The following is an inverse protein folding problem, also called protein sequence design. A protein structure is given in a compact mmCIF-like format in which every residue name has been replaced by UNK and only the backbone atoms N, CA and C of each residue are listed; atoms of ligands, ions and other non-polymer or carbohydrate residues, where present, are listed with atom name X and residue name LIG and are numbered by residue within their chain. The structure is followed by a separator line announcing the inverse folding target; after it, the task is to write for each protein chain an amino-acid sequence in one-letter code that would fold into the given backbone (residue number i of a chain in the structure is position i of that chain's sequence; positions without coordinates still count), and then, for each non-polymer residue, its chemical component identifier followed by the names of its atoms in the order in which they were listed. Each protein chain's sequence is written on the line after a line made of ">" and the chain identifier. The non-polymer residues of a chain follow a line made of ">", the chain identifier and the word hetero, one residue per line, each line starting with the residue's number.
data_IF_319526355438
#
_entry.id   IF_319526355438
#
_cell.length_a   1.000
_cell.length_b   1.000
_cell.length_c   1.000
_cell.angle_alpha   90.00
_cell.angle_beta   90.00
_cell.angle_gamma   90.00
#
_symmetry.space_group_name_H-M   'P 1'
#
loop_
_entity.id
_entity.type
_entity.pdbx_description
1 polymer ?
#
# COMPACT_ATOMS: atom_id res chain seq x y z
N UNK A 1 -28.53 44.01 9.09
CA UNK A 1 -29.86 43.94 8.39
C UNK A 1 -29.68 44.18 6.94
N UNK A 2 -30.33 43.23 6.28
CA UNK A 2 -30.59 43.25 4.61
C UNK A 2 -29.59 43.14 3.77
N UNK A 3 -29.53 41.49 3.51
CA UNK A 3 -29.11 41.22 2.31
C UNK A 3 -29.26 42.18 1.11
N UNK A 4 -28.66 42.32 -0.08
CA UNK A 4 -28.86 42.59 -1.01
C UNK A 4 -28.60 41.78 -2.20
N UNK A 5 -29.54 41.22 -3.23
CA UNK A 5 -30.11 40.10 -3.71
C UNK A 5 -29.13 40.95 -5.16
N UNK A 6 -28.49 40.93 -6.50
CA UNK A 6 -28.26 41.14 -7.39
C UNK A 6 -28.13 39.90 -8.65
N UNK A 7 -29.54 39.80 -8.77
CA UNK A 7 -29.62 38.63 -10.34
C UNK A 7 -29.51 39.40 -11.82
N UNK A 8 -28.84 38.91 -12.47
CA UNK A 8 -28.32 39.30 -13.66
C UNK A 8 -28.42 38.00 -14.73
N UNK A 9 -29.24 38.30 -15.08
CA UNK A 9 -29.73 37.13 -16.96
C UNK A 9 -28.72 37.57 -17.81
N UNK A 10 -27.92 36.49 -18.69
CA UNK A 10 -27.34 36.52 -20.10
C UNK A 10 -27.70 35.14 -20.38
N UNK A 11 -28.40 35.12 -21.79
CA UNK A 11 -28.64 34.17 -22.52
C UNK A 11 -27.71 34.56 -23.52
N UNK A 12 -26.82 33.74 -24.27
CA UNK A 12 -26.29 33.36 -25.34
C UNK A 12 -26.33 31.97 -25.61
N UNK A 13 -27.28 31.60 -26.84
CA UNK A 13 -27.49 30.24 -27.08
C UNK A 13 -26.10 31.07 -28.33
N UNK A 14 -25.36 29.99 -28.77
CA UNK A 14 -24.21 29.95 -29.98
C UNK A 14 -24.54 28.32 -30.38
N UNK A 15 -25.69 28.11 -31.53
CA UNK A 15 -25.37 27.61 -32.31
C UNK A 15 -24.32 27.77 -33.73
N UNK A 16 -23.29 26.53 -33.61
CA UNK A 16 -22.30 26.19 -34.62
C UNK A 16 -22.21 25.02 -34.81
N UNK A 17 -22.36 25.02 -36.06
CA UNK A 17 -22.12 23.49 -37.25
C UNK A 17 -21.08 23.62 -37.38
N UNK A 18 -20.20 22.15 -36.48
CA UNK A 18 -19.31 21.85 -37.18
C UNK A 18 -19.40 20.26 -37.68
N UNK A 19 -19.73 20.16 -39.05
CA UNK A 19 -19.54 18.72 -39.63
C UNK A 19 -18.14 18.47 -39.85
N UNK A 20 -17.72 17.55 -38.99
CA UNK A 20 -16.64 16.80 -39.15
C UNK A 20 -16.80 15.38 -39.93
N UNK A 21 -16.26 15.85 -41.26
CA UNK A 21 -16.22 14.55 -42.18
C UNK A 21 -15.34 13.20 -41.35
N UNK A 22 -15.71 12.11 -40.83
CA UNK A 22 -15.08 10.97 -40.92
C UNK A 22 -15.04 10.32 -42.13
N UNK A 23 -13.05 10.43 -42.55
CA UNK A 23 -12.72 9.75 -43.53
C UNK A 23 -12.74 8.65 -42.58
N UNK A 24 -12.88 7.44 -43.48
CA UNK A 24 -12.55 6.05 -42.91
C UNK A 24 -11.01 5.97 -43.54
N UNK A 25 -10.08 6.28 -42.32
CA UNK A 25 -8.85 6.02 -42.73
C UNK A 25 -9.35 4.71 -41.70
N UNK A 26 -9.02 3.44 -42.16
CA UNK A 26 -8.77 1.78 -41.17
C UNK A 26 -7.25 2.29 -40.71
N UNK A 27 -7.42 2.94 -39.59
CA UNK A 27 -6.31 2.95 -38.49
C UNK A 27 -6.60 1.54 -37.63
N UNK A 28 -5.71 0.95 -38.05
CA UNK A 28 -5.59 -0.36 -37.01
C UNK A 28 -4.71 0.14 -35.76
N UNK A 29 -5.19 0.86 -35.13
CA UNK A 29 -4.91 1.33 -33.81
C UNK A 29 -4.32 -0.50 -32.79
N UNK A 30 -3.23 -0.68 -32.67
CA UNK A 30 -2.84 -1.97 -31.88
C UNK A 30 -2.84 -0.35 -30.66
N UNK A 31 -3.60 -0.60 -30.29
CA UNK A 31 -3.78 -0.21 -28.66
C UNK A 31 -3.07 -1.55 -28.02
N UNK A 32 -1.92 -0.90 -27.58
CA UNK A 32 -0.93 -1.55 -26.69
C UNK A 32 -1.22 -2.07 -25.78
N UNK A 33 -1.86 -3.03 -24.99
CA UNK A 33 -2.82 -3.91 -24.11
C UNK A 33 -2.37 -2.88 -22.81
N UNK A 34 -3.56 -2.00 -22.13
CA UNK A 34 -2.60 -1.69 -20.45
C UNK A 34 -3.41 -3.01 -20.25
N UNK A 35 -2.28 -3.81 -19.60
CA UNK A 35 -3.03 -4.82 -18.97
C UNK A 35 -3.61 -4.51 -17.64
N UNK A 36 -4.99 -4.98 -17.77
CA UNK A 36 -6.10 -4.45 -16.82
C UNK A 36 -5.41 -5.28 -15.57
N UNK A 37 -5.13 -4.14 -14.73
CA UNK A 37 -5.00 -4.64 -13.31
C UNK A 37 -5.74 -5.66 -12.64
N UNK A 38 -5.23 -6.67 -12.14
CA UNK A 38 -6.22 -7.31 -11.21
C UNK A 38 -6.64 -6.38 -10.50
N UNK A 39 -7.69 -7.02 -9.54
CA UNK A 39 -8.33 -6.18 -8.17
C UNK A 39 -7.17 -6.66 -7.12
N UNK A 40 -6.92 -7.69 -7.10
CA UNK A 40 -5.49 -7.81 -6.40
C UNK A 40 -4.66 -7.21 -5.77
N UNK A 41 -4.44 -7.08 -7.48
CA UNK A 41 -3.12 -5.94 -7.47
C UNK A 41 -3.15 -4.45 -7.06
N UNK A 42 -4.68 -4.12 -7.14
CA UNK A 42 -5.57 -2.93 -6.46
C UNK A 42 -5.13 -2.70 -5.18
N UNK A 43 -6.05 -3.93 -4.45
CA UNK A 43 -5.84 -3.70 -2.79
C UNK A 43 -4.60 -4.21 -2.72
N UNK A 44 -3.74 -4.66 -3.14
CA UNK A 44 -2.24 -4.39 -2.45
C UNK A 44 -1.21 -3.31 -2.74
N UNK A 45 -1.62 -2.29 -4.02
CA UNK A 45 -1.32 -1.05 -4.04
C UNK A 45 -1.69 -0.14 -3.02
N UNK A 46 -3.42 -0.01 -2.80
CA UNK A 46 -3.80 0.68 -2.00
C UNK A 46 -3.60 0.75 -0.61
N UNK A 47 -2.86 -1.33 0.25
CA UNK A 47 -2.45 -1.27 1.30
C UNK A 47 -0.82 -0.79 1.56
N UNK A 48 -0.51 -0.91 0.39
CA UNK A 48 1.17 -0.30 0.05
C UNK A 48 1.15 1.21 0.41
N UNK A 49 0.23 1.96 -0.42
CA UNK A 49 0.59 3.23 -0.28
C UNK A 49 -0.13 3.76 0.78
N UNK A 50 -1.42 3.25 1.68
CA UNK A 50 -1.61 3.99 3.17
C UNK A 50 -0.47 3.61 4.02
N UNK A 51 0.29 2.77 4.12
CA UNK A 51 1.44 1.80 5.32
C UNK A 51 2.34 3.43 4.85
N UNK A 52 2.68 3.96 3.47
CA UNK A 52 3.77 4.64 3.44
C UNK A 52 3.21 6.11 3.29
N UNK A 53 2.01 6.37 3.40
CA UNK A 53 1.48 7.64 3.73
C UNK A 53 1.32 7.89 4.91
N UNK A 54 0.97 6.73 6.03
CA UNK A 54 1.02 6.54 7.58
C UNK A 54 1.95 6.42 8.15
N UNK A 55 3.18 6.51 7.04
CA UNK A 55 4.54 6.53 7.58
C UNK A 55 4.66 5.19 8.71
N UNK A 56 4.27 4.45 8.81
CA UNK A 56 4.16 2.67 9.42
C UNK A 56 5.86 1.96 8.76
N UNK A 57 6.15 2.00 7.78
CA UNK A 57 6.86 1.72 7.43
C UNK A 57 8.43 2.83 7.52
N UNK A 58 9.46 2.72 8.45
CA UNK A 58 10.55 3.53 8.25
C UNK A 58 10.68 4.00 6.99
N UNK A 59 11.34 5.20 6.81
CA UNK A 59 11.69 5.53 5.13
C UNK A 59 13.17 4.46 5.29
N UNK A 60 12.92 3.81 4.13
CA UNK A 60 14.84 3.82 3.68
C UNK A 60 15.63 4.67 2.84
N UNK A 61 16.40 5.22 3.46
CA UNK A 61 17.28 6.05 2.59
C UNK A 61 17.75 5.06 1.40
N UNK A 62 16.91 5.16 0.10
CA UNK A 62 17.58 4.03 -1.15
C UNK A 62 18.83 3.92 -1.26
N UNK A 63 18.98 3.26 -2.33
CA UNK A 63 20.41 3.20 -3.30
C UNK A 63 21.04 4.31 -3.30
N UNK A 64 20.44 5.47 -4.00
CA UNK A 64 20.99 6.60 -3.74
C UNK A 64 21.46 7.08 -2.64
N UNK A 65 21.21 7.20 -1.40
CA UNK A 65 21.74 7.73 -0.61
C UNK A 65 23.28 6.94 -0.49
N UNK A 66 23.17 5.70 -0.82
CA UNK A 66 24.26 4.36 -0.53
C UNK A 66 25.30 5.08 -1.46
N UNK A 67 24.60 5.17 -2.48
CA UNK A 67 25.93 5.84 -3.78
C UNK A 67 26.41 7.16 -3.68
N UNK A 68 25.48 8.06 -2.59
CA UNK A 68 26.49 9.19 -2.30
C UNK A 68 27.39 9.00 -1.41
N UNK A 69 27.35 7.91 -0.40
CA UNK A 69 28.27 7.84 0.92
C UNK A 69 29.44 7.24 0.18
N UNK A 70 29.40 6.53 -0.98
CA UNK A 70 30.32 5.36 -1.60
C UNK A 70 30.72 6.62 -2.93
N UNK A 71 30.16 7.86 -3.65
CA UNK A 71 30.75 8.43 -4.58
C UNK A 71 31.60 9.61 -3.59
N UNK A 72 30.71 10.27 -2.57
CA UNK A 72 31.29 11.39 -2.36
C UNK A 72 32.03 11.51 -0.99
N UNK A 73 32.15 10.04 -0.94
CA UNK A 73 32.72 10.07 0.60
C UNK A 73 32.27 10.73 1.81
N UNK A 74 30.73 11.13 1.96
CA UNK A 74 30.39 12.22 2.68
C UNK A 74 29.71 11.34 3.74
N UNK A 75 30.72 10.73 4.94
CA UNK A 75 30.32 10.40 6.16
C UNK A 75 29.25 10.98 7.31
N UNK A 76 28.86 12.18 6.64
CA UNK A 76 28.21 13.09 7.63
C UNK A 76 27.09 13.75 6.77
N UNK A 77 25.84 13.81 6.93
CA UNK A 77 24.45 14.25 6.54
C UNK A 77 23.39 13.50 5.60
N UNK A 78 23.59 12.42 5.13
CA UNK A 78 22.76 11.55 5.33
C UNK A 78 21.61 11.76 6.58
N UNK A 79 20.50 12.75 6.04
CA UNK A 79 19.52 12.97 7.70
C UNK A 79 18.98 11.48 7.59
N UNK A 80 19.02 11.24 8.81
CA UNK A 80 18.63 9.88 9.13
C UNK A 80 17.65 9.59 9.09
N UNK A 81 17.04 8.04 8.88
CA UNK A 81 15.85 7.77 7.75
C UNK A 81 14.96 7.90 9.00
N UNK A 82 13.66 8.51 8.73
CA UNK A 82 12.63 8.92 9.63
C UNK A 82 12.13 7.14 9.81
N UNK A 83 12.06 7.36 11.42
CA UNK A 83 11.49 6.02 12.28
C UNK A 83 9.83 6.64 12.34
N UNK A 84 9.14 5.52 12.44
CA UNK A 84 7.78 5.89 12.81
C UNK A 84 7.26 6.78 14.16
N UNK A 85 8.55 6.56 15.01
CA UNK A 85 8.59 7.00 16.33
C UNK A 85 9.06 8.43 15.89
N UNK A 86 9.81 9.21 15.01
CA UNK A 86 9.74 10.18 14.55
C UNK A 86 8.90 11.08 14.04
N UNK A 87 7.76 9.98 13.56
CA UNK A 87 6.39 10.35 12.47
C UNK A 87 5.31 10.73 13.84
N UNK A 88 5.58 10.50 14.88
CA UNK A 88 4.32 10.10 15.94
C UNK A 88 4.66 11.59 17.17
N UNK A 89 6.20 11.96 17.46
CA UNK A 89 7.06 12.77 18.00
C UNK A 89 6.59 12.02 19.59
N UNK A 90 7.13 10.56 19.61
CA UNK A 90 7.67 9.84 20.71
C UNK A 90 8.21 10.47 22.04
N UNK A 91 9.13 11.20 21.90
CA UNK A 91 9.66 12.32 22.78
C UNK A 91 8.77 13.19 23.79
N UNK A 92 7.73 13.76 22.72
CA UNK A 92 7.32 15.17 23.01
C UNK A 92 5.88 14.87 23.87
N UNK A 93 5.08 14.34 22.91
CA UNK A 93 3.62 14.12 23.03
C UNK A 93 3.58 13.00 24.20
N UNK A 94 2.03 13.13 24.59
CA UNK A 94 1.57 12.87 25.63
C UNK A 94 1.18 11.09 25.52
N UNK A 95 1.98 9.92 26.94
CA UNK A 95 1.88 9.05 26.69
C UNK A 95 0.59 8.10 26.51
N UNK A 96 -0.41 8.56 26.62
CA UNK A 96 -1.63 7.88 26.10
C UNK A 96 -2.19 8.31 25.19
N UNK A 97 -2.30 9.41 24.64
CA UNK A 97 -2.06 9.99 23.45
C UNK A 97 -1.15 8.74 22.29
N UNK A 98 0.04 8.67 22.75
CA UNK A 98 0.34 8.23 22.28
C UNK A 98 0.52 6.49 21.75
N UNK A 99 -0.39 5.61 22.52
CA UNK A 99 -0.54 4.38 22.83
C UNK A 99 -1.75 4.66 22.23
N UNK A 100 -2.52 5.14 22.09
CA UNK A 100 -4.19 5.45 21.48
C UNK A 100 -3.66 5.68 19.84
N UNK A 101 -2.83 5.88 19.77
CA UNK A 101 -2.34 6.57 18.09
C UNK A 101 -1.51 5.15 17.50
N UNK A 102 -0.66 4.46 18.37
CA UNK A 102 0.15 3.27 18.20
C UNK A 102 -1.31 2.23 17.79
N UNK A 103 -1.84 2.07 18.52
CA UNK A 103 -3.23 0.93 18.88
C UNK A 103 -4.42 1.16 17.08
N UNK A 104 -4.54 2.49 17.15
CA UNK A 104 -5.22 3.20 15.55
C UNK A 104 -4.56 2.46 14.68
N UNK A 105 -3.19 2.75 14.42
CA UNK A 105 -2.62 2.83 13.02
C UNK A 105 -2.42 0.93 13.45
N UNK A 106 -2.00 0.31 14.41
CA UNK A 106 -1.95 -1.19 14.43
C UNK A 106 -3.40 -1.64 14.05
N UNK A 107 -4.26 -0.87 14.01
CA UNK A 107 -5.79 -1.74 13.52
C UNK A 107 -5.94 -1.43 12.04
N UNK A 108 -5.84 -0.19 11.86
CA UNK A 108 -6.16 0.34 10.40
C UNK A 108 -4.82 -0.65 9.43
N UNK A 109 -3.75 -1.19 9.94
CA UNK A 109 -2.87 -1.98 9.17
C UNK A 109 -3.50 -3.40 9.07
N UNK A 110 -4.30 -4.06 10.39
CA UNK A 110 -4.75 -5.14 10.71
C UNK A 110 -5.73 -5.14 9.74
N UNK A 111 -7.11 -4.11 9.58
CA UNK A 111 -7.98 -4.61 8.16
C UNK A 111 -7.91 -3.89 7.62
N UNK A 112 -6.78 -3.34 6.56
CA UNK A 112 -6.12 -3.60 5.27
C UNK A 112 -5.33 -4.70 4.79
N UNK A 113 -4.89 -5.22 5.93
CA UNK A 113 -4.07 -6.18 5.48
C UNK A 113 -5.32 -7.90 5.54
N UNK A 114 -6.29 -7.64 6.33
CA UNK A 114 -7.31 -8.84 6.23
C UNK A 114 -7.71 -8.20 4.56
N UNK A 115 -8.58 -7.34 4.25
CA UNK A 115 -9.09 -7.08 2.83
C UNK A 115 -8.17 -7.89 2.19
N UNK A 116 -6.81 -7.16 1.85
CA UNK A 116 -5.91 -7.99 1.06
C UNK A 116 -5.98 -9.52 1.21
N UNK A 117 -5.95 -10.15 2.38
CA UNK A 117 -5.70 -11.51 2.17
C UNK A 117 -7.45 -12.09 2.19
N UNK A 118 -8.45 -11.16 2.31
CA UNK A 118 -9.35 -12.05 1.80
C UNK A 118 -10.07 -11.54 0.61
N UNK A 119 -9.10 -10.77 -0.29
CA UNK A 119 -9.16 -10.57 -2.13
C UNK A 119 -7.94 -12.16 -2.28
N UNK A 120 -7.44 -12.09 -1.92
CA UNK A 120 -6.23 -13.32 -2.48
C UNK A 120 -6.98 -14.61 -2.33
N UNK A 121 -7.35 -14.81 -1.32
CA UNK A 121 -8.68 -16.27 -1.28
C UNK A 121 -9.62 -16.00 -2.98
N UNK A 122 -10.22 -14.97 -3.00
CA UNK A 122 -11.23 -15.05 -3.72
C UNK A 122 -10.25 -15.05 -5.04
N UNK A 123 -8.98 -14.22 -5.56
CA UNK A 123 -8.12 -14.52 -5.98
C UNK A 123 -7.83 -15.81 -6.80
N UNK A 124 -7.79 -16.70 -5.59
CA UNK A 124 -7.05 -18.25 -5.57
C UNK A 124 -8.75 -18.94 -6.60
N UNK A 125 -9.62 -18.49 -5.73
CA UNK A 125 -10.85 -19.39 -7.04
C UNK A 125 -11.22 -19.35 -8.22
N UNK A 126 -10.69 -17.57 -8.47
CA UNK A 126 -11.36 -17.37 -10.04
C UNK A 126 -10.20 -17.42 -10.68
N UNK A 127 -9.15 -17.80 -10.23
CA UNK A 127 -7.60 -17.68 -11.13
C UNK A 127 -8.03 -18.47 -12.39
N UNK A 128 -7.60 -18.64 -13.68
CA UNK A 128 -7.72 -19.27 -14.64
C UNK A 128 -5.98 -19.67 -15.02
N UNK A 129 -5.63 -21.06 -15.33
CA UNK A 129 -4.63 -21.47 -15.66
C UNK A 129 -3.56 -20.70 -16.10
N UNK A 130 -4.05 -20.18 -17.46
CA UNK A 130 -3.22 -19.25 -18.43
C UNK A 130 -3.00 -17.46 -18.20
N UNK A 131 -3.35 -17.58 -16.89
CA UNK A 131 -3.20 -15.96 -16.42
C UNK A 131 -1.77 -15.94 -16.29
N UNK A 132 -1.25 -15.03 -17.32
CA UNK A 132 0.32 -14.40 -17.19
C UNK A 132 0.77 -13.27 -16.05
N UNK A 133 -0.68 -12.89 -15.66
CA UNK A 133 -0.96 -11.35 -14.68
C UNK A 133 -0.05 -11.92 -13.21
N UNK A 134 -0.17 -13.83 -13.54
CA UNK A 134 -0.01 -14.33 -11.64
C UNK A 134 0.79 -14.41 -10.99
N UNK A 135 1.82 -14.49 -11.87
CA UNK A 135 3.47 -14.28 -11.29
C UNK A 135 3.64 -12.86 -10.06
N UNK A 136 2.63 -11.27 -10.86
CA UNK A 136 2.55 -10.05 -10.81
C UNK A 136 1.70 -9.86 -9.43
N UNK A 137 0.67 -10.93 -9.47
CA UNK A 137 -0.17 -10.64 -8.58
C UNK A 137 0.10 -11.39 -6.97
N UNK A 138 1.10 -12.17 -7.13
CA UNK A 138 1.79 -12.98 -5.94
C UNK A 138 2.93 -12.34 -5.58
N UNK A 139 3.87 -11.75 -6.57
CA UNK A 139 4.65 -10.70 -5.72
C UNK A 139 4.01 -9.52 -5.42
N UNK A 140 2.95 -8.87 -5.99
CA UNK A 140 2.45 -7.84 -5.15
C UNK A 140 1.82 -8.57 -3.46
N UNK A 141 1.35 -9.51 -3.72
CA UNK A 141 0.47 -9.88 -2.29
C UNK A 141 1.97 -9.83 -1.62
N UNK A 142 3.09 -10.37 -1.71
CA UNK A 142 4.45 -10.73 -0.93
C UNK A 142 4.66 -9.39 -0.43
N UNK A 143 5.06 -8.66 -1.15
CA UNK A 143 5.23 -6.66 -1.37
C UNK A 143 4.45 -6.55 -0.14
N UNK A 144 2.63 -6.76 -0.13
CA UNK A 144 1.86 -6.19 1.44
C UNK A 144 2.21 -7.06 2.70
N UNK A 145 2.60 -8.38 2.45
CA UNK A 145 2.87 -9.24 3.41
C UNK A 145 4.67 -8.50 4.18
N UNK A 146 5.51 -8.27 3.53
CA UNK A 146 6.52 -7.58 4.15
C UNK A 146 6.33 -6.59 4.54
N UNK A 147 5.45 -5.59 4.27
CA UNK A 147 5.20 -4.11 4.19
C UNK A 147 4.53 -4.16 5.71
N UNK A 148 3.54 -5.16 5.62
CA UNK A 148 2.69 -5.15 7.25
C UNK A 148 3.61 -5.85 8.32
N UNK A 149 4.73 -6.71 8.08
CA UNK A 149 5.61 -7.17 9.39
C UNK A 149 6.90 -5.98 9.62
N UNK A 150 6.68 -4.82 8.50
CA UNK A 150 8.19 -3.99 8.98
C UNK A 150 6.46 -2.84 9.79
N UNK A 151 5.94 -2.75 9.97
CA UNK A 151 5.28 -2.15 10.25
C UNK A 151 4.50 -2.09 11.39
N UNK A 152 4.19 -3.56 11.57
CA UNK A 152 4.30 -4.00 12.85
C UNK A 152 5.80 -4.28 13.87
N UNK A 153 6.92 -4.57 13.39
CA UNK A 153 7.99 -3.87 14.06
C UNK A 153 7.86 -2.69 14.38
N UNK A 154 7.98 -1.51 13.54
CA UNK A 154 7.95 -0.42 13.76
C UNK A 154 6.68 0.31 14.90
N UNK A 155 5.72 -0.22 14.60
CA UNK A 155 4.98 -0.34 16.02
C UNK A 155 5.42 -1.17 17.73
N UNK A 156 5.99 -1.95 17.13
CA UNK A 156 6.46 -2.62 18.42
C UNK A 156 7.56 -1.83 19.40
N UNK A 157 8.68 -1.42 18.35
CA UNK A 157 9.45 -0.59 18.32
C UNK A 157 9.14 0.93 19.34
N UNK A 158 7.73 1.48 18.78
CA UNK A 158 7.07 2.69 18.91
C UNK A 158 6.41 2.79 20.64
N UNK A 159 6.26 1.22 20.70
CA UNK A 159 5.58 0.78 22.09
C UNK A 159 6.79 0.36 23.28
N UNK A 160 7.45 0.35 22.84
CA UNK A 160 8.80 -0.10 23.42
C UNK A 160 9.71 1.25 24.24
N UNK A 161 9.67 2.38 23.34
CA UNK A 161 10.11 3.68 23.81
C UNK A 161 9.11 4.62 24.43
N UNK A 162 7.73 4.67 24.40
CA UNK A 162 6.90 4.75 24.90
C UNK A 162 6.41 4.38 26.33
N UNK A 163 6.92 3.60 26.66
CA UNK A 163 6.76 2.36 27.65
C UNK A 163 7.89 2.75 28.83
N UNK A 164 8.81 3.50 28.06
CA UNK A 164 9.89 3.97 28.89
C UNK A 164 9.49 5.07 29.64
N UNK A 165 7.97 5.88 29.39
CA UNK A 165 7.93 7.40 29.64
C UNK A 165 6.44 6.83 30.71
N UNK A 166 5.67 5.50 30.44
CA UNK A 166 4.99 5.72 31.08
C UNK A 166 3.86 4.39 30.48
N UNK A 167 2.94 3.71 31.14
CA UNK A 167 2.42 2.59 30.34
C UNK A 167 0.66 3.21 30.34
N UNK A 168 0.44 4.31 30.56
CA UNK A 168 -1.14 4.60 30.61
C UNK A 168 -1.22 4.21 28.60
N UNK A 169 -2.20 2.98 28.62
CA UNK A 169 -2.70 2.45 27.15
C UNK A 169 -2.22 1.85 26.68
N UNK A 170 -0.68 1.04 27.41
CA UNK A 170 -0.24 -0.05 27.10
C UNK A 170 -0.85 -0.94 26.18
N UNK A 171 -1.47 -1.33 27.65
CA UNK A 171 -2.24 -3.10 27.30
C UNK A 171 -3.03 -2.89 25.92
N UNK A 172 -3.76 -1.79 25.39
CA UNK A 172 -4.70 -1.37 24.13
C UNK A 172 -3.95 -1.55 22.96
N UNK A 173 -2.54 -0.89 23.33
CA UNK A 173 -1.57 -0.91 22.06
C UNK A 173 -1.34 -2.83 21.71
N UNK A 174 -1.01 -3.10 22.76
CA UNK A 174 -0.42 -4.41 22.54
C UNK A 174 -1.54 -5.34 22.23
N UNK A 175 -2.93 -5.34 22.83
CA UNK A 175 -3.86 -5.98 21.96
C UNK A 175 -3.96 -5.47 20.50
N UNK A 176 -3.89 -4.52 20.14
CA UNK A 176 -4.33 -4.17 18.54
C UNK A 176 -2.70 -4.60 17.74
N UNK A 177 -1.51 -4.77 18.74
CA UNK A 177 -0.23 -5.12 18.17
C UNK A 177 -0.34 -6.74 17.74
N UNK A 178 -1.19 -7.21 19.17
CA UNK A 178 -1.22 -9.14 18.81
C UNK A 178 -2.19 -9.28 17.57
N UNK A 179 -3.21 -8.72 17.60
CA UNK A 179 -4.47 -8.44 16.67
C UNK A 179 -3.77 -8.46 14.94
N UNK A 180 -3.14 -7.67 15.01
CA UNK A 180 -1.87 -7.26 13.55
C UNK A 180 -0.99 -8.99 13.65
N UNK A 181 -0.60 -9.45 14.30
CA UNK A 181 0.30 -10.30 14.50
C UNK A 181 -0.55 -11.46 13.80
N UNK A 182 -1.60 -11.91 13.94
CA UNK A 182 -2.29 -12.63 13.79
C UNK A 182 -3.17 -13.16 12.10
N UNK A 183 -3.46 -11.64 11.81
CA UNK A 183 -3.93 -11.27 10.66
C UNK A 183 -2.17 -11.29 9.32
N UNK A 184 -1.09 -11.08 10.14
CA UNK A 184 0.35 -11.51 9.69
C UNK A 184 0.12 -12.89 9.24
N UNK A 185 0.47 -13.83 10.37
CA UNK A 185 -0.02 -14.96 10.55
C UNK A 185 -0.85 -15.43 8.84
N UNK A 186 -2.38 -15.35 9.34
CA UNK A 186 -3.01 -15.60 8.04
C UNK A 186 -2.92 -15.05 6.78
N UNK A 187 -1.77 -13.79 6.53
CA UNK A 187 -1.36 -13.44 5.33
C UNK A 187 -0.43 -14.77 4.70
N UNK A 188 0.69 -15.23 5.72
CA UNK A 188 1.56 -15.96 5.56
C UNK A 188 1.29 -17.44 4.91
N UNK A 189 -0.20 -17.91 5.80
CA UNK A 189 -0.53 -18.86 4.77
C UNK A 189 -1.50 -18.81 3.63
N UNK A 190 -1.74 -17.58 3.08
CA UNK A 190 -1.89 -17.02 2.07
C UNK A 190 -0.94 -17.36 1.16
N UNK A 191 -0.25 -16.75 1.55
CA UNK A 191 0.96 -16.37 0.62
C UNK A 191 1.62 -17.63 0.25
N UNK A 192 1.81 -18.86 1.02
CA UNK A 192 2.53 -19.87 0.44
C UNK A 192 1.06 -20.60 -0.30
N UNK A 193 -0.09 -20.43 -0.06
CA UNK A 193 -1.01 -21.04 -0.86
C UNK A 193 -1.35 -20.10 -2.31
N UNK A 194 -0.73 -19.28 -2.14
CA UNK A 194 -0.75 -18.39 -4.33
C UNK A 194 0.28 -18.89 -4.51
N UNK A 195 1.34 -19.21 -4.10
CA UNK A 195 2.95 -20.00 -4.40
C UNK A 195 2.84 -21.39 -4.61
N UNK A 196 2.16 -21.88 -4.31
CA UNK A 196 1.36 -23.06 -4.48
C UNK A 196 0.35 -23.38 -6.18
N UNK A 197 -0.10 -22.18 -6.23
CA UNK A 197 -1.17 -22.16 -6.97
C UNK A 197 0.08 -21.91 -8.53
N UNK A 198 0.91 -20.24 -8.33
CA UNK A 198 1.29 -20.25 -9.01
C UNK A 198 2.88 -21.52 -9.75
N UNK A 199 3.08 -22.38 -8.85
CA UNK A 199 4.15 -23.33 -9.18
C UNK A 199 3.45 -24.39 -9.73
N UNK A 200 1.90 -24.63 -9.42
CA UNK A 200 1.33 -25.62 -10.40
C UNK A 200 0.67 -25.35 -11.50
N UNK A 201 0.77 -24.23 -11.92
CA UNK A 201 0.31 -23.89 -13.19
C UNK A 201 1.53 -24.70 -14.84
N UNK A 202 0.85 -25.16 -15.61
CA UNK A 202 1.69 -25.49 -16.45
C UNK A 202 2.58 -25.02 -17.01
N UNK A 203 4.06 -24.93 -16.83
CA UNK A 203 5.33 -23.68 -17.31
C UNK A 203 5.36 -23.80 -19.09
N UNK A 204 4.15 -22.93 -20.00
CA UNK A 204 4.69 -23.23 -21.06
C UNK A 204 5.70 -22.88 -21.79
N UNK A 205 6.34 -24.14 -21.59
CA UNK A 205 8.37 -23.76 -22.35
C UNK A 205 9.31 -24.73 -22.44
N UNK A 206 9.45 -25.81 -21.61
CA UNK A 206 9.97 -26.72 -21.66
C UNK A 206 9.74 -28.68 -21.86
N UNK A 207 9.36 -28.65 -23.52
CA UNK A 207 9.13 -30.03 -24.29
C UNK A 207 10.65 -30.44 -24.45
N UNK A 208 11.32 -31.36 -23.36
CA UNK A 208 12.60 -31.79 -23.16
C UNK A 208 11.70 -32.70 -24.65
N UNK A 209 12.15 -33.23 -25.49
CA UNK A 209 12.20 -34.58 -26.84
C UNK A 209 13.75 -34.98 -26.49
#
# INVERSE_FOLDING_TARGET
>A
MRSVAVSILALVALTGCATVSMMPGETTFEASITQEQSKLRDVCSAYNDQARSAKWVGTSNGLMDFAKVLMDGATGQTAAPRTYSDVIEVETAEVSSLFQRIASDAEAARIGLEVVTNEAKVFIETVEPENDNLRRDVMSFESVLVTAQKSRRSFATAISTVAERGDAGLVDADLALNALDLAIDDARDMADRLARVHANLPQDGVSVS
#
